data_IF_352165258987
#
_entry.id   IF_352165258987
#
_cell.length_a   1.000
_cell.length_b   1.000
_cell.length_c   1.000
_cell.angle_alpha   90.00
_cell.angle_beta   90.00
_cell.angle_gamma   90.00
#
_symmetry.space_group_name_H-M   'P 1'
#
loop_
_entity.id
_entity.type
_entity.pdbx_description
1 polymer ?
#
# COMPACT_ATOMS: atom_id res chain seq x y z
N UNK A 1 15.72 14.55 5.92
CA UNK A 1 14.27 15.09 6.59
C UNK A 1 14.51 15.26 8.23
N UNK A 2 13.67 16.20 8.49
CA UNK A 2 14.02 16.61 9.91
C UNK A 2 12.36 16.53 10.53
N UNK A 3 11.91 15.54 11.40
CA UNK A 3 11.10 15.69 12.32
C UNK A 3 11.06 16.94 12.89
N UNK A 4 9.62 17.39 12.81
CA UNK A 4 9.52 18.57 13.50
C UNK A 4 8.40 18.36 14.45
N UNK A 5 7.52 19.31 15.60
CA UNK A 5 6.60 18.90 16.50
C UNK A 5 5.31 19.01 15.17
N UNK A 6 5.28 19.89 14.29
CA UNK A 6 4.19 20.28 12.98
C UNK A 6 3.50 19.02 12.67
N UNK A 7 4.67 18.41 12.27
CA UNK A 7 4.54 16.72 11.45
C UNK A 7 3.41 15.89 12.50
N UNK A 8 3.92 15.96 13.82
CA UNK A 8 3.32 15.18 14.62
C UNK A 8 1.82 15.36 15.00
N UNK A 9 1.45 16.61 15.05
CA UNK A 9 0.15 17.31 15.27
C UNK A 9 -0.99 16.66 14.05
N UNK A 10 -0.15 17.34 12.80
CA UNK A 10 -0.81 16.46 11.71
C UNK A 10 -0.95 15.06 11.56
N UNK A 11 0.04 14.18 11.44
CA UNK A 11 -0.42 12.86 11.74
C UNK A 11 -1.43 12.42 12.99
N UNK A 12 -1.22 12.92 13.87
CA UNK A 12 -2.20 12.98 15.08
C UNK A 12 -3.48 13.03 15.13
N UNK A 13 -3.68 14.49 13.81
CA UNK A 13 -5.42 14.63 13.59
C UNK A 13 -5.55 13.94 12.12
N UNK A 14 -4.91 13.55 11.70
CA UNK A 14 -5.37 12.79 10.32
C UNK A 14 -5.90 11.48 10.53
N UNK A 15 -7.13 11.67 9.20
CA UNK A 15 -7.48 10.26 9.56
C UNK A 15 -7.43 9.14 9.19
N UNK A 16 -6.36 9.43 7.88
CA UNK A 16 -5.78 8.29 7.32
C UNK A 16 -4.16 8.92 6.92
N UNK A 17 -3.21 7.96 7.31
CA UNK A 17 -1.63 8.24 7.00
C UNK A 17 -1.40 6.84 6.06
N UNK A 18 -0.98 7.69 4.64
CA UNK A 18 -0.18 7.10 3.26
C UNK A 18 1.34 7.41 3.95
N UNK A 19 2.42 6.68 3.61
CA UNK A 19 3.34 6.56 3.54
C UNK A 19 3.85 5.98 2.62
N UNK A 20 4.55 6.84 1.58
CA UNK A 20 5.07 5.95 -0.01
C UNK A 20 6.53 6.16 0.59
N UNK A 21 7.56 5.41 0.75
CA UNK A 21 8.29 5.11 0.86
C UNK A 21 9.45 4.50 -0.31
N UNK A 22 10.51 5.75 -0.80
CA UNK A 22 10.86 4.79 -1.94
C UNK A 22 12.60 4.79 -1.45
N UNK A 23 12.55 4.83 -0.26
CA UNK A 23 14.00 4.29 0.53
C UNK A 23 15.14 4.96 -0.11
N UNK A 24 15.00 6.59 -0.20
CA UNK A 24 15.71 7.06 -0.62
C UNK A 24 16.77 7.68 -0.03
N UNK A 25 16.53 7.54 1.14
CA UNK A 25 17.15 8.13 2.55
C UNK A 25 16.33 9.34 3.66
N UNK A 26 15.34 9.49 3.07
CA UNK A 26 14.37 10.21 3.59
C UNK A 26 13.45 10.23 4.86
N UNK A 27 13.07 8.84 4.95
CA UNK A 27 12.79 8.45 6.21
C UNK A 27 13.70 7.15 6.90
N UNK A 28 14.11 6.84 8.40
CA UNK A 28 14.48 6.23 8.92
C UNK A 28 13.48 5.36 9.36
N UNK A 29 14.17 4.19 9.78
CA UNK A 29 13.35 3.23 10.39
C UNK A 29 12.62 3.76 11.95
N UNK A 30 13.26 4.16 12.84
CA UNK A 30 13.05 5.20 13.69
C UNK A 30 11.51 5.55 13.25
N UNK A 31 11.48 6.74 11.97
CA UNK A 31 10.57 7.29 11.80
C UNK A 31 9.39 6.81 11.44
N UNK A 32 9.24 5.55 10.60
CA UNK A 32 8.19 4.73 10.49
C UNK A 32 7.52 4.10 11.81
N UNK A 33 8.11 3.83 12.76
CA UNK A 33 7.40 3.17 13.54
C UNK A 33 6.98 4.46 14.45
N UNK A 34 7.32 5.27 14.46
CA UNK A 34 7.27 6.71 15.07
C UNK A 34 5.32 7.02 14.18
N UNK A 35 5.74 7.30 13.00
CA UNK A 35 4.50 7.59 12.02
C UNK A 35 3.53 6.65 12.44
N UNK A 36 3.56 5.66 12.34
CA UNK A 36 2.87 4.57 12.46
C UNK A 36 2.44 4.52 14.33
N UNK A 37 2.48 4.53 15.46
CA UNK A 37 2.27 4.69 16.63
C UNK A 37 1.52 6.03 16.61
N UNK A 38 1.84 7.21 15.90
CA UNK A 38 0.82 8.30 15.82
C UNK A 38 -0.47 7.80 15.14
N UNK A 39 -0.67 7.59 14.46
CA UNK A 39 -1.46 7.39 13.04
C UNK A 39 -3.02 6.85 13.61
N UNK A 40 -3.56 7.50 13.26
CA UNK A 40 -5.01 6.16 13.50
C UNK A 40 -5.48 5.18 12.63
N UNK A 41 -5.09 5.55 11.49
CA UNK A 41 -4.89 4.78 10.22
C UNK A 41 -4.20 4.51 9.74
N UNK A 42 -3.06 3.62 9.11
CA UNK A 42 -1.87 3.45 8.29
C UNK A 42 -1.84 2.99 7.47
N UNK A 43 -1.56 3.14 6.37
CA UNK A 43 -0.90 2.23 5.69
C UNK A 43 0.52 2.87 4.81
N UNK A 44 1.34 1.36 4.90
CA UNK A 44 3.02 1.83 4.17
C UNK A 44 3.11 1.07 3.05
N UNK A 45 3.27 1.74 1.72
CA UNK A 45 3.75 1.20 0.66
C UNK A 45 5.51 1.94 0.61
N UNK A 46 6.11 0.09 0.95
CA UNK A 46 7.63 0.73 0.79
C UNK A 46 8.44 -0.14 -0.14
N UNK A 47 9.84 0.48 -0.80
CA UNK A 47 10.43 -0.60 -0.96
C UNK A 47 11.70 -0.85 -0.73
N UNK A 48 12.07 -0.66 0.75
CA UNK A 48 13.02 -1.66 1.35
C UNK A 48 12.88 -2.34 2.07
N UNK A 49 14.03 -2.78 2.74
CA UNK A 49 14.10 -4.30 3.80
C UNK A 49 13.11 -3.60 4.84
N UNK A 50 12.40 -4.81 5.18
CA UNK A 50 11.70 -4.46 6.25
C UNK A 50 11.47 -5.30 7.41
N UNK A 51 11.44 -5.51 8.66
CA UNK A 51 11.43 -6.11 10.08
C UNK A 51 9.47 -6.06 10.19
N UNK A 52 9.21 -7.00 11.20
CA UNK A 52 8.11 -7.61 11.65
C UNK A 52 7.87 -6.31 12.67
N UNK A 53 8.98 -5.87 13.38
CA UNK A 53 8.73 -4.33 14.19
C UNK A 53 8.55 -3.06 14.04
N UNK A 54 9.15 -3.23 12.41
CA UNK A 54 8.81 -1.79 12.21
C UNK A 54 7.53 -1.81 11.33
N UNK A 55 7.16 -2.74 10.89
CA UNK A 55 5.31 -3.08 10.12
C UNK A 55 4.38 -3.24 10.89
N UNK A 56 4.73 -3.97 12.04
CA UNK A 56 3.51 -4.16 12.79
C UNK A 56 2.64 -3.18 13.35
N UNK A 57 3.31 -2.12 13.52
CA UNK A 57 2.43 -1.00 13.72
C UNK A 57 1.15 0.07 13.19
N UNK A 58 1.75 -0.61 11.45
CA UNK A 58 1.10 0.15 10.68
C UNK A 58 -0.21 -0.75 10.69
N UNK A 59 -1.48 -0.55 9.85
CA UNK A 59 -2.58 -0.53 9.79
C UNK A 59 -2.58 -2.26 9.08
N UNK A 60 -1.94 -1.19 7.61
CA UNK A 60 -1.83 -2.79 6.39
C UNK A 60 -0.73 -1.95 5.84
N UNK A 61 0.45 -2.82 5.06
CA UNK A 61 1.77 -2.62 4.15
C UNK A 61 1.34 -3.64 3.28
N UNK A 62 1.08 -2.25 1.70
CA UNK A 62 1.56 -2.63 0.50
C UNK A 62 2.57 -3.20 -0.14
N UNK A 63 2.77 -4.43 -0.08
CA UNK A 63 4.64 -4.66 -1.12
C UNK A 63 3.33 -5.44 -2.61
N UNK A 64 4.55 -5.35 -3.18
CA UNK A 64 4.22 -5.75 -4.85
C UNK A 64 4.78 -7.11 -4.69
N UNK A 65 4.59 -8.05 -5.55
CA UNK A 65 5.61 -9.41 -5.45
C UNK A 65 6.99 -9.21 -5.42
N UNK A 66 7.77 -8.69 -6.00
CA UNK A 66 9.00 -8.41 -5.71
C UNK A 66 9.30 -7.81 -4.56
N UNK A 67 8.65 -7.26 -4.20
CA UNK A 67 9.20 -6.61 -2.76
C UNK A 67 8.71 -7.83 -1.99
N UNK A 68 7.76 -8.29 -1.57
CA UNK A 68 7.80 -9.29 -1.11
C UNK A 68 8.32 -10.80 -1.08
N UNK A 69 8.86 -11.09 -1.87
CA UNK A 69 9.79 -12.10 -2.57
C UNK A 69 11.15 -11.57 -1.76
N UNK A 70 11.61 -9.93 -1.87
CA UNK A 70 12.59 -9.70 -1.09
C UNK A 70 12.60 -9.89 0.35
N UNK A 71 11.22 -9.97 1.02
CA UNK A 71 10.82 -9.89 2.60
C UNK A 71 9.87 -10.97 2.63
N UNK A 72 11.38 -12.42 2.62
CA UNK A 72 10.11 -13.52 3.17
C UNK A 72 10.42 -13.92 4.75
N UNK A 73 11.09 -12.87 5.57
CA UNK A 73 11.00 -13.05 7.30
C UNK A 73 9.43 -12.43 7.47
N UNK A 74 9.03 -11.69 6.90
CA UNK A 74 7.71 -10.99 7.49
C UNK A 74 6.41 -11.94 7.79
N UNK A 75 6.02 -12.35 9.35
CA UNK A 75 5.15 -13.34 9.19
C UNK A 75 3.96 -12.10 9.98
N UNK A 76 3.74 -11.46 9.93
CA UNK A 76 2.77 -10.15 10.45
C UNK A 76 1.28 -10.56 9.17
N UNK A 77 0.26 -10.22 9.45
CA UNK A 77 -1.30 -10.63 8.71
C UNK A 77 -1.65 -9.27 8.54
N UNK A 78 -1.08 -8.37 8.10
CA UNK A 78 -1.15 -6.67 7.89
C UNK A 78 -0.73 -6.64 6.31
N UNK A 79 -0.11 -7.36 5.49
CA UNK A 79 0.20 -7.25 4.01
C UNK A 79 -0.70 -7.51 3.38
N UNK A 80 -0.59 -6.75 2.48
CA UNK A 80 -0.93 -7.02 1.04
C UNK A 80 -0.46 -6.91 0.18
N UNK A 81 -0.53 -7.85 -0.54
CA UNK A 81 0.72 -7.93 -1.81
C UNK A 81 0.08 -8.14 -2.74
N UNK A 82 0.43 -7.04 -3.67
CA UNK A 82 -0.33 -6.70 -5.18
C UNK A 82 0.83 -7.48 -6.12
N UNK A 83 -0.44 -8.34 -7.02
CA UNK A 83 0.50 -9.41 -8.06
C UNK A 83 0.41 -9.34 -9.46
N UNK A 84 0.09 -8.34 -9.63
CA UNK A 84 -0.04 -7.89 -11.25
C UNK A 84 -1.06 -8.37 -11.77
N UNK A 85 -0.79 -8.59 -12.91
CA UNK A 85 -2.38 -9.44 -13.39
C UNK A 85 -3.34 -9.85 -12.83
N UNK A 86 -2.82 -10.63 -11.69
CA UNK A 86 -3.70 -11.88 -10.90
C UNK A 86 -4.42 -10.81 -9.95
N UNK A 87 -3.87 -9.98 -9.42
CA UNK A 87 -4.84 -8.99 -8.78
C UNK A 87 -3.75 -8.92 -7.03
N UNK A 88 -4.27 -9.06 -6.18
CA UNK A 88 -3.92 -9.01 -5.35
C UNK A 88 -4.50 -10.36 -4.16
N UNK A 89 -3.05 -10.44 -2.88
CA UNK A 89 -2.92 -11.37 -1.89
C UNK A 89 -3.63 -10.95 -0.10
N UNK A 90 -4.06 -11.36 -0.06
CA UNK A 90 -4.33 -11.00 1.82
C UNK A 90 -4.34 -12.06 2.42
N UNK A 91 -3.71 -12.05 3.78
CA UNK A 91 -4.21 -13.05 4.53
C UNK A 91 -4.73 -14.77 3.57
N UNK A 92 -3.83 -14.78 3.05
CA UNK A 92 -3.57 -16.19 1.83
C UNK A 92 -4.67 -16.70 1.10
N UNK A 93 -5.40 -15.22 0.92
CA UNK A 93 -7.02 -15.11 0.02
C UNK A 93 -6.33 -14.66 -1.28
N UNK A 94 -6.55 -14.98 -2.43
CA UNK A 94 -6.46 -14.01 -3.98
C UNK A 94 -7.83 -13.60 -4.22
N UNK A 95 -7.68 -12.51 -4.59
CA UNK A 95 -8.80 -11.17 -5.24
C UNK A 95 -8.09 -10.75 -6.03
N UNK A 96 -8.64 -11.70 -6.91
CA UNK A 96 -8.52 -11.31 -8.89
C UNK A 96 -8.98 -10.05 -9.38
N UNK A 97 -7.73 -9.81 -9.90
CA UNK A 97 -8.20 -8.50 -10.67
C UNK A 97 -9.18 -9.03 -11.99
N UNK A 98 -10.25 -7.30 -11.61
CA UNK A 98 -11.36 -7.96 -12.93
C UNK A 98 -10.87 -7.93 -14.32
N UNK A 99 -9.87 -7.41 -14.81
CA UNK A 99 -9.44 -8.25 -16.12
C UNK A 99 -8.25 -8.15 -15.94
N UNK A 100 -7.81 -9.52 -16.05
CA UNK A 100 -6.50 -10.30 -15.81
C UNK A 100 -5.46 -10.00 -16.75
N UNK A 101 -5.44 -9.14 -17.61
CA UNK A 101 -4.94 -9.02 -18.84
C UNK A 101 -4.20 -7.93 -18.40
N UNK A 102 -4.27 -7.10 -17.57
CA UNK A 102 -3.68 -5.61 -17.18
C UNK A 102 -3.09 -6.28 -16.17
N UNK A 103 -2.00 -5.41 -16.10
CA UNK A 103 -0.62 -5.35 -14.81
C UNK A 103 -1.22 -4.33 -13.93
N UNK A 104 -0.99 -4.65 -12.45
CA UNK A 104 -0.94 -3.40 -11.54
C UNK A 104 0.48 -3.02 -11.30
N UNK A 105 1.21 -3.62 -11.69
CA UNK A 105 3.15 -2.71 -11.81
C UNK A 105 2.80 -1.36 -13.07
N UNK A 106 2.03 -1.00 -13.75
CA UNK A 106 1.96 0.16 -14.28
C UNK A 106 2.44 0.75 -13.14
N UNK A 107 3.19 1.80 -14.07
CA UNK A 107 3.48 2.96 -13.35
C UNK A 107 2.08 4.11 -12.85
N UNK A 108 1.89 4.06 -11.52
CA UNK A 108 0.59 4.73 -11.08
C UNK A 108 -0.06 3.88 -10.46
N UNK A 109 -0.45 2.50 -11.00
CA UNK A 109 -1.33 1.66 -10.82
C UNK A 109 -1.34 1.51 -9.33
N UNK A 110 -0.44 1.01 -8.47
CA UNK A 110 0.37 1.10 -7.54
C UNK A 110 -0.08 1.64 -6.74
N UNK A 111 0.35 2.88 -6.71
CA UNK A 111 -0.36 4.00 -6.00
C UNK A 111 -1.38 4.22 -5.77
N UNK A 112 -2.65 4.07 -7.32
CA UNK A 112 -3.88 3.79 -7.05
C UNK A 112 -4.87 2.78 -6.20
N UNK A 113 -3.75 1.88 -6.17
CA UNK A 113 -4.64 0.50 -5.37
C UNK A 113 -4.29 1.17 -4.22
N UNK A 114 -3.28 1.78 -3.56
CA UNK A 114 -2.80 1.83 -1.76
C UNK A 114 -3.93 3.04 -1.75
N UNK A 115 -4.22 3.95 -2.44
CA UNK A 115 -5.05 4.91 -1.96
C UNK A 115 -6.41 4.55 -2.05
N UNK A 116 -6.87 3.60 -2.92
CA UNK A 116 -8.43 3.28 -3.20
C UNK A 116 -8.66 2.32 -1.76
N UNK A 117 -7.70 1.82 -1.93
CA UNK A 117 -8.05 0.85 -0.64
C UNK A 117 -8.36 1.43 0.95
N UNK A 118 -6.73 2.32 1.22
CA UNK A 118 -7.00 2.70 2.64
C UNK A 118 -8.76 3.43 3.04
N UNK A 119 -8.76 4.58 1.60
CA UNK A 119 -10.07 5.98 1.88
C UNK A 119 -11.06 4.31 1.98
N UNK A 120 -11.69 3.30 0.91
CA UNK A 120 -12.31 2.93 0.94
C UNK A 120 -12.49 1.65 2.57
N UNK A 121 -11.36 1.47 2.73
CA UNK A 121 -11.15 0.37 4.35
C UNK A 121 -11.86 1.56 4.82
N UNK A 122 -11.09 2.35 5.20
CA UNK A 122 -12.16 4.17 6.09
C UNK A 122 -13.22 4.09 5.91
N UNK A 123 -14.40 4.26 5.45
CA UNK A 123 -15.28 4.05 4.90
C UNK A 123 -15.99 2.78 5.72
N UNK A 124 -15.70 1.67 4.93
CA UNK A 124 -16.73 0.52 5.16
C UNK A 124 -15.90 -0.19 6.22
N UNK A 125 -14.39 0.04 6.65
CA UNK A 125 -13.78 -0.70 7.32
C UNK A 125 -14.25 -2.93 7.42
N UNK A 126 -14.25 -2.88 5.78
CA UNK A 126 -14.31 -3.77 5.31
C UNK A 126 -13.31 -4.39 4.34
N UNK A 127 -12.69 -4.97 5.12
CA UNK A 127 -10.91 -5.42 3.90
C UNK A 127 -11.00 -5.95 2.54
N UNK A 128 -12.35 -6.98 2.62
CA UNK A 128 -12.33 -7.83 1.16
C UNK A 128 -12.75 -6.10 0.22
N UNK A 129 -14.23 -5.90 0.90
CA UNK A 129 -14.85 -4.68 -0.27
C UNK A 129 -13.62 -3.85 -1.02
N UNK A 130 -12.90 -2.97 0.04
CA UNK A 130 -11.62 -2.53 -0.03
C UNK A 130 -10.94 -2.68 -1.23
N UNK A 131 -10.20 -4.23 -1.18
CA UNK A 131 -9.42 -4.93 -1.59
C UNK A 131 -9.99 -4.90 -3.27
N UNK A 132 -11.27 -5.34 -3.58
CA UNK A 132 -11.63 -5.42 -5.00
C UNK A 132 -11.66 -3.94 -5.40
N UNK A 133 -11.98 -2.83 -4.67
CA UNK A 133 -12.13 -1.91 -5.18
C UNK A 133 -11.37 -1.59 -5.21
N UNK A 134 -10.51 -1.53 -4.81
CA UNK A 134 -8.61 -1.25 -5.03
C UNK A 134 -8.18 -2.28 -6.41
N UNK A 135 -8.34 -2.77 -6.90
CA UNK A 135 -7.86 -3.85 -8.09
C UNK A 135 -8.86 -3.15 -8.95
N UNK A 136 -9.85 -3.00 -8.99
CA UNK A 136 -11.03 -2.09 -9.97
C UNK A 136 -10.17 -0.85 -10.57
N UNK A 137 -10.03 0.31 -9.45
CA UNK A 137 -9.29 1.18 -9.67
C UNK A 137 -7.83 0.90 -10.24
N UNK A 138 -7.31 -0.13 -10.01
CA UNK A 138 -5.96 -0.03 -10.31
C UNK A 138 -6.01 -0.35 -11.92
N UNK A 139 -7.32 -0.82 -12.13
CA UNK A 139 -7.63 -1.78 -13.21
C UNK A 139 -7.76 -0.64 -14.70
N UNK A 140 -8.68 -0.11 -13.94
CA UNK A 140 -9.12 1.33 -14.81
C UNK A 140 -7.67 2.29 -15.15
N UNK A 141 -6.57 2.22 -14.28
CA UNK A 141 -5.96 3.17 -14.51
C UNK A 141 -4.49 2.33 -15.23
N UNK A 142 -4.94 1.43 -15.58
CA UNK A 142 -3.79 0.42 -16.73
C UNK A 142 -5.19 0.61 -17.95
N UNK A 143 -5.77 0.00 -18.30
CA UNK A 143 -6.95 0.78 -19.19
C UNK A 143 -6.81 2.03 -19.98
N UNK A 144 -6.81 2.98 -18.92
CA UNK A 144 -6.51 4.07 -19.58
C UNK A 144 -5.04 4.47 -20.25
N UNK A 145 -4.41 3.98 -20.05
CA UNK A 145 -3.01 3.94 -20.72
C UNK A 145 -3.04 3.29 -21.75
N UNK A 146 -3.49 2.25 -21.68
CA UNK A 146 -3.56 1.13 -22.79
C UNK A 146 -4.00 1.93 -23.81
N UNK A 147 -5.00 3.02 -23.76
CA UNK A 147 -5.84 3.84 -24.80
C UNK A 147 -5.25 5.08 -24.99
N UNK A 148 -4.81 5.44 -24.03
CA UNK A 148 -3.95 6.83 -24.89
C UNK A 148 -2.73 6.64 -25.46
N UNK A 149 -2.13 5.13 -25.24
CA UNK A 149 -0.61 5.45 -25.29
C UNK A 149 -0.87 5.12 -27.38
N UNK A 150 -0.16 5.40 -27.95
CA UNK A 150 -0.41 5.64 -29.54
C UNK A 150 0.33 4.80 -29.58
N UNK A 151 -0.27 3.92 -30.92
CA UNK A 151 0.40 2.67 -31.72
C UNK A 151 1.29 2.90 -32.63
#
# INVERSE_FOLDING_TARGET
FKWSMDIDVMIGKSDIVIVSDYNKGFLTNADLKEIARKSKLSILDSKRKLTNDIIEGFTFVKLNESERLNNPDLTTDNIITTLGKKGAEYKNILFESPNPQDTIDVSGAGDTFTSAFIVKYYQLKDERTAIQFANRKASEVVSRRGVVTPE
#
